data_IF_652944732881
#
_entry.id   IF_652944732881
#
_cell.length_a   1.000
_cell.length_b   1.000
_cell.length_c   1.000
_cell.angle_alpha   90.00
_cell.angle_beta   90.00
_cell.angle_gamma   90.00
#
_symmetry.space_group_name_H-M   'P 1'
#
loop_
_entity.id
_entity.type
_entity.pdbx_description
1 polymer ?
#
# COMPACT_ATOMS: atom_id res chain seq x y z
N UNK A 1 19.77 6.05 -0.76
CA UNK A 1 18.93 5.22 -0.56
C UNK A 1 17.95 5.28 0.43
N UNK A 2 16.41 5.60 0.21
CA UNK A 2 16.00 6.15 1.64
C UNK A 2 15.97 4.70 1.96
N UNK A 3 15.97 4.87 3.79
CA UNK A 3 15.62 3.82 4.34
C UNK A 3 14.15 3.16 4.30
N UNK A 4 13.87 1.82 3.99
CA UNK A 4 12.45 1.31 4.12
C UNK A 4 11.69 1.76 5.15
N UNK A 5 10.19 2.24 4.69
CA UNK A 5 9.95 2.61 5.54
C UNK A 5 9.37 2.03 6.54
N UNK A 6 9.43 0.77 7.18
CA UNK A 6 9.17 -0.44 7.94
C UNK A 6 10.42 -0.51 8.43
N UNK A 7 11.77 -0.19 8.28
CA UNK A 7 12.98 -0.75 9.04
C UNK A 7 12.71 0.14 10.10
N UNK A 8 13.40 -0.93 11.13
CA UNK A 8 13.55 -0.87 12.73
C UNK A 8 14.63 0.21 12.45
N UNK A 9 14.75 1.28 13.42
CA UNK A 9 15.76 1.82 13.66
C UNK A 9 17.17 1.10 14.35
N UNK A 10 18.20 1.21 14.19
CA UNK A 10 19.44 0.30 14.08
C UNK A 10 19.62 -0.97 13.65
N UNK A 11 18.78 -1.31 12.79
CA UNK A 11 18.79 -2.68 12.21
C UNK A 11 19.26 -2.43 10.60
N UNK A 12 20.03 -2.64 10.33
CA UNK A 12 20.51 -3.18 9.19
C UNK A 12 19.94 -4.19 7.98
N UNK A 13 18.67 -4.03 7.10
CA UNK A 13 18.41 -5.62 6.39
C UNK A 13 19.61 -5.50 5.19
N UNK A 14 19.71 -7.32 5.48
CA UNK A 14 20.55 -7.73 4.60
C UNK A 14 20.24 -7.64 3.31
N UNK A 15 20.75 -7.19 2.17
CA UNK A 15 20.25 -7.36 0.98
C UNK A 15 19.83 -8.53 0.37
N UNK A 16 20.69 -9.30 0.64
CA UNK A 16 20.56 -10.60 0.30
C UNK A 16 19.55 -11.32 0.58
N UNK A 17 18.96 -11.68 1.79
CA UNK A 17 17.51 -11.63 2.62
C UNK A 17 16.60 -10.57 1.58
N UNK A 18 17.04 -9.69 2.07
CA UNK A 18 15.76 -8.90 1.01
C UNK A 18 15.47 -9.34 -0.06
N UNK A 19 16.33 -9.94 -1.56
CA UNK A 19 16.17 -10.48 -2.59
C UNK A 19 15.97 -11.86 -2.32
N UNK A 20 16.20 -12.67 -1.63
CA UNK A 20 15.31 -14.16 -1.16
C UNK A 20 14.18 -14.07 -1.49
N UNK A 21 13.33 -13.13 -0.37
CA UNK A 21 12.71 -12.88 0.10
C UNK A 21 11.05 -11.79 -0.84
N UNK A 22 12.04 -11.41 -1.42
CA UNK A 22 10.80 -10.64 -2.36
C UNK A 22 10.63 -11.24 -3.58
N UNK A 23 11.54 -12.36 -4.42
CA UNK A 23 11.21 -13.32 -4.98
C UNK A 23 10.49 -12.10 -6.22
N UNK A 24 9.08 -12.77 -6.58
CA UNK A 24 8.28 -12.18 -7.73
C UNK A 24 7.05 -11.10 -6.95
N UNK A 25 7.23 -10.96 -6.00
CA UNK A 25 6.30 -10.42 -5.00
C UNK A 25 5.74 -8.96 -5.47
N UNK A 26 6.52 -8.14 -6.24
CA UNK A 26 6.58 -6.36 -7.31
C UNK A 26 5.29 -7.48 -8.37
N UNK A 27 5.45 -8.67 -9.08
CA UNK A 27 4.80 -9.09 -10.04
C UNK A 27 3.39 -9.22 -9.61
N UNK A 28 3.32 -10.05 -7.99
CA UNK A 28 2.50 -10.77 -7.68
C UNK A 28 1.04 -9.47 -6.38
N UNK A 29 1.92 -8.37 -6.34
CA UNK A 29 1.50 -7.22 -6.09
C UNK A 29 0.48 -6.95 -7.06
N UNK A 30 0.93 -6.56 -8.28
CA UNK A 30 0.47 -5.69 -9.14
C UNK A 30 -1.03 -6.41 -9.41
N UNK A 31 -1.28 -7.45 -8.92
CA UNK A 31 -2.48 -9.07 -9.31
C UNK A 31 -3.13 -8.73 -8.37
N UNK A 32 -2.77 -8.23 -7.08
CA UNK A 32 -3.43 -8.06 -5.86
C UNK A 32 -3.62 -6.27 -5.27
N UNK A 33 -3.21 -5.38 -6.22
CA UNK A 33 -3.53 -4.45 -5.79
C UNK A 33 -4.83 -3.17 -5.77
N UNK A 34 -5.32 -3.83 -6.75
CA UNK A 34 -6.79 -3.27 -6.83
C UNK A 34 -8.02 -4.00 -5.65
N UNK A 35 -7.58 -5.47 -4.78
CA UNK A 35 -7.82 -6.33 -3.78
C UNK A 35 -7.29 -5.23 -2.93
N UNK A 36 -6.18 -4.86 -2.55
CA UNK A 36 -5.89 -4.34 -1.35
C UNK A 36 -6.72 -2.98 -1.06
N UNK A 37 -7.10 -2.36 -1.89
CA UNK A 37 -7.46 -0.73 -1.93
C UNK A 37 -8.98 -1.31 -1.53
N UNK A 38 -9.48 -2.32 -2.42
CA UNK A 38 -10.91 -2.35 -1.83
C UNK A 38 -11.01 -2.91 -0.26
N UNK A 39 -9.91 -3.90 -0.07
CA UNK A 39 -9.89 -4.09 1.81
C UNK A 39 -9.53 -2.90 2.20
N UNK A 40 -8.67 -1.86 1.89
CA UNK A 40 -8.42 -0.98 2.63
C UNK A 40 -9.39 0.36 2.88
N UNK A 41 -10.48 0.15 1.92
CA UNK A 41 -11.52 0.89 1.88
C UNK A 41 -12.73 0.37 2.78
N UNK A 42 -12.68 -1.06 2.67
CA UNK A 42 -13.04 -1.25 3.74
C UNK A 42 -12.73 -1.21 5.32
N UNK A 43 -11.66 -1.44 5.29
CA UNK A 43 -11.07 -1.20 6.72
C UNK A 43 -11.25 0.22 7.07
N UNK A 44 -11.56 1.25 6.37
CA UNK A 44 -11.71 2.87 6.42
C UNK A 44 -12.55 2.73 6.75
N UNK A 45 -13.70 2.37 6.35
CA UNK A 45 -14.86 2.41 6.57
C UNK A 45 -15.06 1.35 8.31
N UNK A 46 -14.29 0.44 8.47
CA UNK A 46 -14.48 0.10 9.92
C UNK A 46 -14.02 0.96 11.02
N UNK A 47 -13.10 1.89 10.96
CA UNK A 47 -12.38 2.54 11.46
C UNK A 47 -13.40 3.68 11.43
N UNK A 48 -14.27 4.13 11.07
CA UNK A 48 -15.41 5.54 11.18
C UNK A 48 -16.35 4.23 11.73
N UNK A 49 -16.59 3.45 11.32
CA UNK A 49 -18.01 2.99 12.93
C UNK A 49 -17.62 2.59 13.98
N UNK A 50 -16.34 2.54 14.00
CA UNK A 50 -15.91 2.58 15.92
C UNK A 50 -15.16 3.79 16.69
N UNK A 51 -15.70 5.09 15.94
CA UNK A 51 -15.73 6.13 15.78
C UNK A 51 -13.99 6.53 15.87
N UNK A 52 -13.25 5.67 15.51
CA UNK A 52 -11.80 6.59 15.38
C UNK A 52 -11.67 7.18 13.91
N UNK A 53 -12.03 7.38 12.90
CA UNK A 53 -12.25 8.22 11.94
C UNK A 53 -13.09 9.25 12.34
N UNK A 54 -13.15 10.27 11.74
CA UNK A 54 -14.91 11.21 11.23
C UNK A 54 -15.03 11.09 9.96
N UNK A 55 -16.19 11.27 10.08
CA UNK A 55 -16.80 11.13 8.10
C UNK A 55 -16.39 11.61 7.23
N UNK A 56 -15.82 13.17 7.44
CA UNK A 56 -14.52 13.70 6.86
C UNK A 56 -13.64 13.26 6.46
N UNK A 57 -12.62 12.22 7.40
CA UNK A 57 -11.50 11.75 7.42
C UNK A 57 -11.83 10.62 6.12
N UNK A 58 -12.66 9.70 6.41
CA UNK A 58 -13.23 8.73 6.01
C UNK A 58 -13.44 8.83 4.43
N UNK A 59 -14.37 9.93 4.19
CA UNK A 59 -14.52 10.20 2.66
C UNK A 59 -13.33 10.84 1.80
N UNK A 60 -12.52 11.36 2.46
CA UNK A 60 -10.90 11.56 1.89
C UNK A 60 -10.17 10.45 1.45
N UNK A 61 -9.84 9.72 2.54
CA UNK A 61 -9.44 8.78 2.41
C UNK A 61 -9.57 7.58 1.38
N UNK A 62 -11.51 7.48 1.49
CA UNK A 62 -11.87 6.68 0.47
C UNK A 62 -11.56 7.00 -1.20
N UNK A 63 -11.92 8.66 -1.31
CA UNK A 63 -11.53 9.11 -2.49
C UNK A 63 -10.39 9.08 -2.86
N UNK A 64 -9.23 9.08 -2.46
CA UNK A 64 -7.87 9.06 -2.40
C UNK A 64 -7.73 7.77 -2.78
N UNK A 65 -7.77 6.45 -2.34
CA UNK A 65 -8.00 5.32 -2.70
C UNK A 65 -8.64 4.65 -3.90
N UNK A 66 -9.47 5.38 -4.42
CA UNK A 66 -10.36 5.32 -5.61
C UNK A 66 -9.26 5.79 -6.81
N UNK A 67 -9.18 7.26 -6.73
CA UNK A 67 -8.27 7.71 -7.29
C UNK A 67 -6.76 6.87 -7.28
N UNK A 68 -6.07 6.17 -6.39
CA UNK A 68 -4.97 5.62 -6.51
C UNK A 68 -5.34 4.49 -7.72
N UNK A 69 -6.59 3.70 -7.23
CA UNK A 69 -7.16 2.55 -8.26
C UNK A 69 -7.40 3.22 -9.71
N UNK A 70 -7.51 4.67 -9.87
CA UNK A 70 -8.22 4.84 -11.28
C UNK A 70 -6.51 4.65 -11.99
N UNK A 71 -5.62 5.46 -11.44
CA UNK A 71 -4.03 5.91 -11.95
C UNK A 71 -3.46 4.33 -11.68
N UNK A 72 -3.67 3.58 -11.24
CA UNK A 72 -3.44 2.37 -11.43
C UNK A 72 -3.42 1.51 -12.57
N UNK A 73 -5.15 1.70 -12.88
CA UNK A 73 -5.69 0.89 -14.23
C UNK A 73 -5.04 1.44 -15.49
N UNK A 74 -5.00 2.87 -15.50
CA UNK A 74 -4.77 3.78 -16.10
C UNK A 74 -3.22 3.59 -16.48
N UNK A 75 -2.50 3.05 -16.12
CA UNK A 75 -1.03 3.36 -15.98
C UNK A 75 -0.16 4.24 -15.36
N UNK A 76 -1.12 5.33 -15.33
CA UNK A 76 -0.27 6.54 -14.28
C UNK A 76 0.61 6.09 -13.16
N UNK A 77 0.09 5.27 -12.41
CA UNK A 77 0.57 4.32 -11.13
C UNK A 77 1.16 3.04 -12.02
N UNK A 78 2.53 2.81 -11.46
CA UNK A 78 2.95 1.33 -11.62
C UNK A 78 3.83 1.15 -10.32
N UNK A 79 3.07 0.37 -9.69
CA UNK A 79 3.94 -0.49 -8.49
C UNK A 79 5.14 -1.47 -8.85
N UNK A 80 6.29 -0.76 -8.49
CA UNK A 80 7.66 -1.27 -9.16
C UNK A 80 8.64 -1.55 -7.70
N UNK A 81 9.83 -1.84 -8.44
CA UNK A 81 10.96 -2.24 -7.65
C UNK A 81 11.39 -1.37 -6.52
N UNK A 82 10.86 0.43 -6.53
CA UNK A 82 10.86 1.39 -5.50
C UNK A 82 10.34 0.89 -4.69
N UNK A 83 9.27 0.56 -3.95
CA UNK A 83 8.60 0.22 -3.41
C UNK A 83 8.93 -1.22 -2.06
N UNK A 84 9.68 -1.90 -2.72
CA UNK A 84 10.36 -3.19 -1.68
C UNK A 84 12.06 -2.92 -1.70
#
# INVERSE_FOLDING_TARGET
>A
MSDLLWQKSGIETDPRIMRFLAGADVLLDRELFLFDIEASKAHVEGLDNIGILSADETDRLVRELEALAGDFRDGDFVLDDRFE
#
